data_IF_231003951630
#
_entry.id   IF_231003951630
#
_cell.length_a   1.000
_cell.length_b   1.000
_cell.length_c   1.000
_cell.angle_alpha   90.00
_cell.angle_beta   90.00
_cell.angle_gamma   90.00
#
_symmetry.space_group_name_H-M   'P 1'
#
loop_
_entity.id
_entity.type
_entity.pdbx_description
1 polymer ?
#
# COMPACT_ATOMS: atom_id res chain seq x y z
N UNK A 1 -12.29 -71.17 27.91
CA UNK A 1 -12.20 -70.17 28.94
C UNK A 1 -13.20 -69.12 28.38
N UNK A 2 -14.29 -68.66 29.20
CA UNK A 2 -15.08 -66.99 29.08
C UNK A 2 -14.40 -66.29 28.96
N UNK A 3 -14.21 -65.53 27.96
CA UNK A 3 -13.73 -64.29 28.03
C UNK A 3 -14.76 -63.29 28.98
N UNK A 4 -13.98 -63.14 29.99
CA UNK A 4 -14.19 -61.82 30.84
C UNK A 4 -14.10 -60.15 30.30
N UNK A 5 -16.01 -59.66 29.42
CA UNK A 5 -15.93 -58.50 29.26
C UNK A 5 -15.66 -57.65 30.34
N UNK A 6 -14.95 -57.05 30.20
CA UNK A 6 -14.63 -55.91 30.77
C UNK A 6 -15.26 -54.57 30.93
N UNK A 7 -16.06 -53.85 31.69
CA UNK A 7 -16.97 -52.80 31.27
C UNK A 7 -16.23 -51.55 31.25
N UNK A 8 -16.00 -51.11 30.07
CA UNK A 8 -15.41 -49.87 29.76
C UNK A 8 -16.39 -48.83 30.32
N UNK A 9 -15.74 -47.86 31.53
CA UNK A 9 -16.81 -46.88 32.06
C UNK A 9 -15.83 -45.34 30.70
N UNK A 10 -17.00 -44.59 30.53
CA UNK A 10 -16.99 -43.89 29.54
C UNK A 10 -16.43 -42.39 30.54
N UNK A 11 -15.16 -41.44 30.26
CA UNK A 11 -15.15 -40.47 30.82
C UNK A 11 -15.64 -39.46 30.35
N UNK A 12 -16.89 -38.95 30.56
CA UNK A 12 -17.42 -37.38 30.37
C UNK A 12 -16.01 -36.79 30.64
N UNK A 13 -15.84 -35.76 29.56
CA UNK A 13 -14.58 -34.67 30.30
C UNK A 13 -15.46 -33.46 29.69
N UNK A 14 -15.48 -32.85 31.15
CA UNK A 14 -16.00 -31.25 31.41
C UNK A 14 -14.94 -30.40 30.37
N UNK A 15 -16.00 -30.02 29.28
CA UNK A 15 -15.05 -28.86 28.09
C UNK A 15 -15.55 -27.58 29.24
N UNK A 16 -16.40 -27.43 29.97
CA UNK A 16 -16.79 -25.83 30.70
C UNK A 16 -15.11 -24.84 30.35
N UNK A 17 -13.87 -25.29 30.64
CA UNK A 17 -12.85 -24.63 31.01
C UNK A 17 -12.20 -24.90 29.79
N UNK A 18 -11.97 -25.58 28.71
CA UNK A 18 -11.37 -24.98 27.09
C UNK A 18 -12.59 -24.28 26.35
N UNK A 19 -14.10 -24.15 26.54
CA UNK A 19 -14.48 -23.31 25.64
C UNK A 19 -14.87 -21.89 26.37
N UNK A 20 -14.38 -21.91 28.18
CA UNK A 20 -13.91 -20.02 28.48
C UNK A 20 -12.56 -19.45 27.45
N UNK A 21 -11.69 -20.09 27.56
CA UNK A 21 -10.27 -20.09 27.00
C UNK A 21 -10.50 -19.89 25.40
N UNK A 22 -11.25 -20.63 24.93
CA UNK A 22 -11.65 -20.33 23.34
C UNK A 22 -12.30 -19.16 22.85
N UNK A 23 -13.04 -18.82 24.00
CA UNK A 23 -13.72 -17.70 23.75
C UNK A 23 -13.56 -16.38 23.91
N UNK A 24 -12.59 -16.37 25.07
CA UNK A 24 -11.39 -15.33 25.30
C UNK A 24 -10.56 -14.96 24.24
N UNK A 25 -9.74 -16.11 23.59
CA UNK A 25 -8.80 -16.11 22.67
C UNK A 25 -9.63 -15.74 20.92
N UNK A 26 -10.74 -15.87 21.17
CA UNK A 26 -11.55 -15.16 19.64
C UNK A 26 -12.06 -13.94 20.00
N UNK A 27 -12.50 -13.39 21.52
CA UNK A 27 -13.03 -12.16 21.28
C UNK A 27 -11.58 -11.08 21.50
N UNK A 28 -10.54 -11.87 21.59
CA UNK A 28 -9.31 -10.91 22.13
C UNK A 28 -8.15 -11.00 20.18
N UNK A 29 -8.69 -11.85 19.33
CA UNK A 29 -8.23 -11.70 18.13
C UNK A 29 -9.36 -10.45 17.52
N UNK A 30 -10.76 -10.92 17.35
CA UNK A 30 -11.70 -10.24 17.15
C UNK A 30 -11.37 -8.57 17.57
N UNK A 31 -11.07 -8.39 18.88
CA UNK A 31 -11.24 -7.09 19.01
C UNK A 31 -9.63 -5.96 18.25
N UNK A 32 -8.64 -7.23 18.29
CA UNK A 32 -7.44 -6.71 18.39
C UNK A 32 -7.07 -6.89 16.50
N UNK A 33 -8.27 -7.11 15.83
CA UNK A 33 -8.14 -7.47 14.41
C UNK A 33 -8.33 -5.92 13.99
N UNK A 34 -6.96 -5.42 13.14
CA UNK A 34 -6.91 -4.29 12.51
C UNK A 34 -7.17 -4.42 10.95
N UNK A 35 -7.68 -3.68 10.27
CA UNK A 35 -7.88 -3.98 8.65
C UNK A 35 -6.85 -3.64 7.95
N UNK A 36 -6.48 -4.57 7.16
CA UNK A 36 -5.40 -4.04 6.53
C UNK A 36 -5.84 -2.66 5.38
N UNK A 37 -4.78 -2.19 5.89
CA UNK A 37 -4.98 -0.83 5.27
C UNK A 37 -4.81 -0.78 3.34
N UNK A 38 -5.99 -0.23 3.10
CA UNK A 38 -5.82 -0.22 1.47
C UNK A 38 -4.42 0.56 0.96
N UNK A 39 -3.66 -0.60 0.29
CA UNK A 39 -2.36 -0.24 0.12
C UNK A 39 -2.83 1.03 -1.26
N UNK A 40 -2.28 2.04 -1.05
CA UNK A 40 -2.29 3.41 -1.57
C UNK A 40 -2.34 3.01 -2.70
N UNK A 41 -3.28 3.52 -3.88
CA UNK A 41 -3.65 3.65 -5.29
C UNK A 41 -2.48 2.93 -5.58
N UNK A 42 -2.34 2.36 -6.85
CA UNK A 42 -0.98 2.34 -7.58
C UNK A 42 -0.88 3.40 -7.97
N UNK A 43 -0.08 4.24 -8.11
CA UNK A 43 0.65 5.68 -8.38
C UNK A 43 0.92 5.49 -10.30
N UNK A 44 0.37 5.16 -11.06
CA UNK A 44 0.97 5.40 -12.35
C UNK A 44 1.10 6.55 -12.82
N UNK A 45 2.86 6.85 -12.54
CA UNK A 45 3.19 7.94 -12.23
C UNK A 45 2.93 8.10 -14.39
N UNK A 46 2.66 9.21 -15.53
CA UNK A 46 2.76 9.12 -16.40
C UNK A 46 4.14 8.97 -16.90
N UNK A 47 4.73 8.44 -17.70
CA UNK A 47 5.68 8.72 -18.29
C UNK A 47 6.04 9.84 -19.32
N UNK A 48 6.67 10.51 -18.40
CA UNK A 48 7.27 11.85 -19.19
C UNK A 48 8.46 11.66 -19.81
N UNK A 49 8.39 10.82 -21.13
CA UNK A 49 9.14 10.63 -22.00
C UNK A 49 9.09 11.78 -23.04
N UNK A 50 9.38 13.10 -22.86
CA UNK A 50 9.99 14.13 -23.48
C UNK A 50 10.91 13.89 -23.79
N UNK A 51 11.35 12.79 -24.41
CA UNK A 51 13.04 12.28 -25.17
C UNK A 51 13.43 13.12 -26.80
N UNK A 52 11.96 14.17 -26.48
CA UNK A 52 12.16 15.19 -27.91
C UNK A 52 13.40 15.76 -27.38
N UNK A 53 14.90 15.56 -27.39
CA UNK A 53 16.00 16.46 -27.57
C UNK A 53 15.63 17.75 -28.08
N UNK A 54 15.88 19.20 -27.08
CA UNK A 54 15.27 20.23 -27.40
C UNK A 54 16.56 20.68 -28.01
N UNK A 55 16.29 20.57 -29.56
CA UNK A 55 17.25 21.77 -30.57
C UNK A 55 18.15 22.86 -29.53
N UNK A 56 20.01 22.55 -29.61
CA UNK A 56 20.25 23.23 -28.62
C UNK A 56 20.58 24.92 -29.15
N UNK A 57 19.65 25.29 -30.42
CA UNK A 57 20.05 26.54 -30.91
C UNK A 57 18.18 26.86 -31.03
N UNK A 58 18.23 28.67 -30.97
CA UNK A 58 16.72 29.13 -31.27
C UNK A 58 15.76 28.73 -29.65
N UNK A 59 16.25 28.02 -28.74
CA UNK A 59 15.41 27.74 -27.44
C UNK A 59 15.02 29.43 -27.55
N UNK A 60 13.66 29.52 -27.32
CA UNK A 60 12.36 31.05 -26.20
C UNK A 60 12.36 30.30 -25.05
N UNK A 61 12.70 30.82 -24.02
CA UNK A 61 11.95 30.40 -22.94
C UNK A 61 11.29 31.66 -22.63
N UNK A 62 10.19 30.97 -21.80
CA UNK A 62 9.08 31.60 -21.78
C UNK A 62 8.96 31.64 -19.81
N UNK A 63 9.34 32.69 -19.30
CA UNK A 63 9.27 31.77 -17.74
C UNK A 63 7.73 32.75 -17.08
N UNK A 64 7.13 32.26 -16.34
CA UNK A 64 5.94 33.03 -16.03
C UNK A 64 6.16 32.90 -14.36
N UNK A 65 5.73 33.83 -13.53
CA UNK A 65 5.69 33.99 -12.31
C UNK A 65 4.70 34.10 -11.25
N UNK A 66 4.56 33.30 -10.31
CA UNK A 66 3.29 33.66 -9.71
C UNK A 66 2.63 35.01 -9.49
N UNK A 67 2.99 35.77 -9.38
CA UNK A 67 2.46 37.46 -9.66
C UNK A 67 2.49 37.94 -10.94
N UNK A 68 2.03 36.83 -12.00
CA UNK A 68 1.93 37.37 -13.51
C UNK A 68 2.69 37.90 -14.31
N UNK A 69 3.84 38.82 -13.36
CA UNK A 69 4.92 38.80 -14.61
C UNK A 69 6.11 37.84 -15.31
N UNK A 70 5.55 38.31 -16.36
CA UNK A 70 6.32 37.34 -17.85
C UNK A 70 7.52 37.63 -18.23
N UNK A 71 8.91 36.63 -18.64
CA UNK A 71 10.20 36.79 -18.78
C UNK A 71 10.06 35.86 -19.57
N UNK A 72 11.20 36.57 -21.12
CA UNK A 72 11.49 36.05 -22.21
C UNK A 72 12.68 36.14 -22.15
N UNK A 73 13.59 34.89 -23.01
CA UNK A 73 14.75 34.96 -23.44
C UNK A 73 15.05 33.75 -24.26
N UNK A 74 15.96 34.49 -25.40
CA UNK A 74 16.28 33.53 -26.92
C UNK A 74 17.53 33.04 -26.56
N UNK A 75 18.39 32.16 -26.83
CA UNK A 75 19.29 31.69 -26.46
C UNK A 75 20.22 31.36 -28.16
N UNK A 76 20.34 32.62 -28.81
CA UNK A 76 21.25 33.14 -29.62
C UNK A 76 22.52 34.06 -29.36
N UNK A 77 23.49 32.59 -29.52
CA UNK A 77 25.08 33.59 -29.13
C UNK A 77 25.19 34.58 -30.25
N UNK A 78 24.95 34.29 -31.33
CA UNK A 78 25.39 34.90 -32.35
C UNK A 78 24.27 36.22 -32.90
N UNK A 79 23.65 36.93 -32.07
CA UNK A 79 22.60 37.91 -33.46
C UNK A 79 23.54 39.21 -33.38
N UNK A 80 24.19 39.93 -34.06
CA UNK A 80 25.31 40.75 -34.42
C UNK A 80 24.79 40.65 -35.98
N UNK A 81 23.26 41.93 -35.32
CA UNK A 81 22.60 43.41 -36.30
C UNK A 81 21.61 42.87 -36.67
#
# INVERSE_FOLDING_TARGET
>A
MPKVKVPRKSTLIDMTAMCDVAFLLLTFFMLTTQFKSDESVVVDTPSSISEIKLPDTDILNITITKEGKVFFSLDNKNFSR
#
